data_IF_736058610526
#
_entry.id   IF_736058610526
#
_cell.length_a   1.000
_cell.length_b   1.000
_cell.length_c   1.000
_cell.angle_alpha   90.00
_cell.angle_beta   90.00
_cell.angle_gamma   90.00
#
_symmetry.space_group_name_H-M   'P 1'
#
loop_
_entity.id
_entity.type
_entity.pdbx_description
1 polymer ?
#
# COMPACT_ATOMS: atom_id res chain seq x y z
N UNK A 1 -14.19 -1.77 8.77
CA UNK A 1 -14.10 -0.80 7.52
C UNK A 1 -14.33 0.58 7.26
N UNK A 2 -12.99 0.95 7.28
CA UNK A 2 -12.27 2.26 6.73
C UNK A 2 -11.25 2.42 6.21
N UNK A 3 -11.31 1.24 5.10
CA UNK A 3 -10.03 1.53 4.07
C UNK A 3 -10.46 2.87 3.81
N UNK A 4 -9.74 3.57 3.71
CA UNK A 4 -9.59 4.55 2.72
C UNK A 4 -9.64 4.64 1.07
N UNK A 5 -9.62 4.90 0.70
CA UNK A 5 -9.17 4.26 -1.36
C UNK A 5 -8.21 5.49 -1.82
N UNK A 6 -8.31 6.93 -1.04
CA UNK A 6 -7.37 7.74 -1.20
C UNK A 6 -6.26 7.52 -0.83
N UNK A 7 -6.27 6.52 0.33
CA UNK A 7 -4.47 5.94 1.01
C UNK A 7 -4.03 4.74 0.49
N UNK A 8 -3.46 4.58 -0.12
CA UNK A 8 -2.61 3.05 -0.82
C UNK A 8 -1.61 3.11 -0.13
N UNK A 9 -1.69 1.49 0.33
CA UNK A 9 -0.20 1.30 1.18
C UNK A 9 0.40 -0.15 0.49
N UNK A 10 1.27 0.90 -0.67
CA UNK A 10 2.18 0.21 -1.76
C UNK A 10 2.93 -0.70 -1.18
N UNK A 11 3.06 -2.00 -1.24
CA UNK A 11 4.16 -2.82 -0.33
C UNK A 11 4.46 -3.38 1.20
N UNK A 12 2.75 -3.01 1.66
CA UNK A 12 2.94 -2.66 3.15
C UNK A 12 4.10 -2.06 3.54
N UNK A 13 3.59 -0.96 3.56
CA UNK A 13 5.21 0.03 3.96
C UNK A 13 4.55 -0.17 6.20
N UNK A 14 2.98 0.12 5.70
CA UNK A 14 2.32 -0.16 7.17
C UNK A 14 1.67 -1.82 7.24
N UNK A 15 1.44 -2.51 8.07
CA UNK A 15 1.08 -3.90 8.09
C UNK A 15 -0.84 -3.56 8.23
N UNK A 16 -1.19 -4.13 7.15
CA UNK A 16 -2.50 -3.84 6.46
C UNK A 16 -3.65 -4.14 7.87
N UNK A 17 -3.49 -4.74 8.75
CA UNK A 17 -3.88 -4.94 10.22
C UNK A 17 -4.23 -3.72 11.20
N UNK A 18 -2.90 -3.16 11.02
CA UNK A 18 -3.19 -1.51 11.23
C UNK A 18 -3.99 -0.44 10.80
N UNK A 19 -4.19 -0.76 9.93
CA UNK A 19 -5.60 -0.23 9.20
C UNK A 19 -7.08 -0.49 9.56
N UNK A 20 -7.12 -1.70 9.95
CA UNK A 20 -8.21 -2.52 10.27
C UNK A 20 -8.38 -2.81 11.33
N UNK A 21 -7.47 -3.13 12.55
CA UNK A 21 -7.87 -2.83 13.77
C UNK A 21 -8.56 -2.02 14.41
N UNK A 22 -10.18 -2.81 14.80
CA UNK A 22 -10.72 -1.81 16.09
C UNK A 22 -10.32 -2.11 17.69
N UNK A 23 -10.65 -0.42 17.49
CA UNK A 23 -9.61 0.14 18.74
C UNK A 23 -9.89 -0.91 20.21
N UNK A 24 -9.76 -2.17 20.27
CA UNK A 24 -10.41 -3.33 21.58
C UNK A 24 -8.61 -4.00 22.14
N UNK A 25 -7.44 -4.05 21.55
CA UNK A 25 -6.54 -4.56 22.07
C UNK A 25 -5.16 -4.05 21.32
N UNK A 26 -4.86 -3.35 20.90
CA UNK A 26 -3.60 -2.85 20.00
C UNK A 26 -3.56 -1.18 19.66
N UNK A 27 -2.81 -0.31 19.39
CA UNK A 27 -2.57 0.83 18.94
C UNK A 27 -2.74 0.49 17.58
N UNK A 28 -3.99 1.14 16.98
CA UNK A 28 -4.49 1.25 15.37
C UNK A 28 -3.95 2.43 14.59
N UNK A 29 -4.01 2.58 13.95
CA UNK A 29 -3.44 3.74 12.89
C UNK A 29 -4.91 4.91 12.96
N UNK A 30 -5.75 4.50 12.97
CA UNK A 30 -6.52 5.36 13.54
C UNK A 30 -6.78 6.09 14.62
N UNK A 31 -6.61 5.26 16.02
CA UNK A 31 -6.14 5.35 17.68
C UNK A 31 -5.43 6.55 17.18
N UNK A 32 -3.74 6.38 16.81
CA UNK A 32 -2.99 7.49 16.64
C UNK A 32 -3.26 8.04 16.25
N UNK A 33 -4.03 8.49 14.92
CA UNK A 33 -4.45 9.69 13.97
C UNK A 33 -5.38 10.63 14.98
N UNK A 34 -6.10 10.13 15.83
CA UNK A 34 -7.38 10.48 16.20
C UNK A 34 -6.34 11.31 18.06
N UNK A 35 -5.61 10.59 18.39
CA UNK A 35 -4.79 11.07 19.45
C UNK A 35 -4.12 12.46 18.82
N UNK A 36 -3.41 12.52 17.41
CA UNK A 36 -2.64 13.50 16.82
C UNK A 36 -3.32 14.65 17.14
N UNK A 37 -4.88 14.52 16.45
CA UNK A 37 -5.69 15.60 16.31
C UNK A 37 -5.60 16.02 17.26
N UNK A 38 -5.98 15.21 18.44
CA UNK A 38 -6.55 16.26 19.89
C UNK A 38 -5.33 16.94 20.19
N UNK A 39 -3.69 16.33 20.19
CA UNK A 39 -2.43 17.33 20.30
C UNK A 39 -2.45 18.25 19.05
N UNK A 40 -2.88 17.96 18.23
CA UNK A 40 -3.28 19.53 17.36
C UNK A 40 -3.80 20.43 17.46
N UNK A 41 -4.81 19.97 18.11
CA UNK A 41 -5.74 21.04 18.84
C UNK A 41 -5.34 21.55 20.24
N UNK A 42 -4.86 21.05 20.82
CA UNK A 42 -4.24 21.49 21.55
C UNK A 42 -3.16 22.32 21.90
N UNK A 43 -2.15 22.39 20.71
CA UNK A 43 -1.28 22.86 20.35
C UNK A 43 -1.76 24.44 19.70
N UNK A 44 -3.14 24.42 19.06
CA UNK A 44 -3.71 25.42 18.74
C UNK A 44 -4.02 26.36 19.46
N UNK A 45 -4.50 25.99 20.93
CA UNK A 45 -4.82 26.55 22.07
C UNK A 45 -4.01 28.25 22.35
N UNK A 46 -2.77 27.62 21.62
CA UNK A 46 -1.41 28.51 22.14
C UNK A 46 -1.71 29.76 21.32
N UNK A 47 -1.86 30.88 21.23
CA UNK A 47 -2.01 32.28 20.84
C UNK A 47 -1.00 32.09 19.48
N UNK A 48 -0.87 31.99 18.43
CA UNK A 48 -0.11 32.66 17.12
C UNK A 48 0.20 31.21 16.65
N UNK A 49 -0.04 29.82 17.11
CA UNK A 49 0.17 28.78 16.61
C UNK A 49 -0.89 28.11 15.64
N UNK A 50 -0.60 27.66 14.28
CA UNK A 50 -1.29 27.36 13.65
C UNK A 50 -0.83 25.95 12.74
N UNK A 51 -1.42 24.58 13.76
CA UNK A 51 -0.99 23.45 12.86
C UNK A 51 -1.08 23.32 11.68
N UNK A 52 -0.31 21.91 11.12
CA UNK A 52 -0.57 21.50 9.56
C UNK A 52 -2.15 21.12 9.42
N UNK A 53 -3.26 20.61 10.94
CA UNK A 53 -4.34 20.67 10.44
C UNK A 53 -5.59 21.37 10.50
N UNK A 54 -4.52 22.80 11.66
CA UNK A 54 -5.41 23.92 11.00
C UNK A 54 -5.23 24.96 9.85
N UNK A 55 -4.50 24.87 9.35
CA UNK A 55 -3.55 25.44 7.84
C UNK A 55 -4.49 24.87 6.31
N UNK A 56 -4.59 23.06 7.00
CA UNK A 56 -4.90 22.37 5.74
C UNK A 56 -6.67 22.59 5.51
N UNK A 57 -7.43 22.83 6.46
CA UNK A 57 -8.57 23.18 6.99
C UNK A 57 -9.51 24.42 6.28
N UNK A 58 -8.15 25.40 6.89
CA UNK A 58 -8.79 26.56 6.23
C UNK A 58 -8.19 26.50 4.74
N UNK A 59 -7.31 26.03 3.99
CA UNK A 59 -6.77 26.04 2.52
C UNK A 59 -7.62 24.85 1.77
N UNK A 60 -7.95 23.95 2.40
CA UNK A 60 -8.89 22.87 1.76
C UNK A 60 -9.95 23.31 0.75
N UNK A 61 -10.56 24.41 0.61
CA UNK A 61 -11.42 24.40 -0.57
C UNK A 61 -10.77 25.49 -1.44
N UNK A 62 -9.79 26.44 -1.27
CA UNK A 62 -9.26 26.78 -2.16
C UNK A 62 -7.96 25.72 -2.92
N UNK A 63 -7.09 24.77 -2.04
CA UNK A 63 -6.94 23.64 -2.90
C UNK A 63 -7.91 22.66 -3.67
N UNK A 64 -8.87 22.49 -3.44
CA UNK A 64 -9.98 21.45 -4.09
C UNK A 64 -10.16 22.28 -5.04
N UNK A 65 -10.32 23.64 -5.34
CA UNK A 65 -10.73 24.49 -6.59
C UNK A 65 -9.49 24.52 -7.49
N UNK A 66 -8.08 24.82 -6.68
CA UNK A 66 -6.95 25.21 -7.62
C UNK A 66 -6.57 23.44 -8.07
N UNK A 67 -6.77 22.64 -7.43
CA UNK A 67 -6.72 20.98 -8.00
C UNK A 67 -7.62 20.88 -9.44
N UNK A 68 -8.85 20.98 -9.73
CA UNK A 68 -9.80 21.31 -10.60
C UNK A 68 -9.22 22.10 -11.50
N UNK A 69 -9.30 23.21 -11.56
CA UNK A 69 -8.79 24.54 -12.44
C UNK A 69 -7.08 24.54 -12.82
N UNK A 70 -6.12 23.95 -12.22
CA UNK A 70 -4.61 24.30 -12.14
C UNK A 70 -3.87 23.49 -11.46
N UNK A 71 -3.88 21.92 -11.84
CA UNK A 71 -3.17 21.06 -10.82
C UNK A 71 -1.99 21.45 -10.65
N UNK A 72 -1.04 21.45 -11.11
CA UNK A 72 0.36 22.48 -11.43
C UNK A 72 0.39 23.28 -10.36
N UNK A 73 -0.45 24.64 -10.31
CA UNK A 73 -0.60 25.04 -9.29
C UNK A 73 -1.09 25.39 -7.88
N UNK A 74 -1.40 23.85 -7.57
CA UNK A 74 -2.17 23.27 -6.35
C UNK A 74 -0.93 22.77 -5.62
N UNK A 75 0.11 22.58 -5.80
CA UNK A 75 1.40 21.72 -5.16
C UNK A 75 1.91 22.80 -4.36
N UNK A 76 1.76 23.93 -4.57
CA UNK A 76 2.82 25.08 -3.11
C UNK A 76 1.83 25.46 -2.29
N UNK A 77 0.48 25.17 -2.40
CA UNK A 77 -0.28 25.75 -1.12
C UNK A 77 -0.80 24.31 -0.80
N UNK A 78 -0.67 23.34 -1.44
CA UNK A 78 -0.72 21.78 -0.44
C UNK A 78 0.11 21.27 0.32
N UNK A 79 1.46 21.71 -0.23
CA UNK A 79 2.57 21.70 0.32
C UNK A 79 2.87 23.06 1.74
N UNK A 80 2.17 24.46 1.59
CA UNK A 80 2.54 25.30 2.68
C UNK A 80 1.05 25.17 3.79
N UNK A 81 0.09 24.44 3.29
CA UNK A 81 -0.98 23.68 4.30
C UNK A 81 -0.12 22.66 5.07
N UNK A 82 0.47 21.64 4.30
CA UNK A 82 1.19 20.71 4.75
C UNK A 82 2.34 21.15 5.85
N UNK A 83 2.66 21.98 5.80
CA UNK A 83 3.35 22.97 7.28
C UNK A 83 5.12 22.94 6.24
N UNK A 84 5.25 22.28 5.17
CA UNK A 84 6.32 22.76 4.36
C UNK A 84 6.58 24.04 4.28
N UNK A 85 8.21 24.25 4.34
CA UNK A 85 8.48 25.90 3.72
C UNK A 85 8.71 26.14 2.51
N UNK A 86 8.67 26.98 1.90
CA UNK A 86 9.21 27.84 0.83
C UNK A 86 10.12 27.36 0.01
N UNK A 87 10.39 25.86 -1.06
CA UNK A 87 11.24 25.23 -1.50
C UNK A 87 12.50 26.59 -1.80
N UNK A 88 13.35 25.89 -1.67
CA UNK A 88 15.19 26.11 -2.19
C UNK A 88 15.83 25.58 -2.66
N UNK A 89 16.97 25.81 -3.20
CA UNK A 89 17.85 25.02 -3.93
C UNK A 89 18.73 24.43 -2.74
N UNK A 90 18.72 23.04 -3.04
CA UNK A 90 19.90 21.90 -2.24
C UNK A 90 20.43 21.35 -2.87
N UNK A 91 21.35 20.67 -2.15
CA UNK A 91 22.58 20.00 -2.65
C UNK A 91 22.44 19.01 -1.61
N UNK A 92 22.76 17.43 -2.19
CA UNK A 92 23.08 16.31 -1.67
C UNK A 92 23.92 16.04 -2.42
N UNK A 93 25.14 15.35 -1.38
CA UNK A 93 26.43 14.84 -1.66
C UNK A 93 26.04 13.57 -2.29
N UNK A 94 26.55 12.99 -3.10
CA UNK A 94 26.42 11.15 -3.70
C UNK A 94 27.61 10.61 -4.08
N UNK A 95 27.95 9.32 -4.64
CA UNK A 95 28.87 9.01 -5.03
C UNK A 95 28.86 8.85 -6.31
N UNK A 96 27.42 9.13 -7.23
CA UNK A 96 28.26 9.85 -8.12
C UNK A 96 28.46 11.42 -8.70
N UNK A 97 28.29 11.86 -7.87
CA UNK A 97 28.62 13.44 -7.78
C UNK A 97 28.11 14.73 -6.85
N UNK A 98 27.74 15.71 -6.91
CA UNK A 98 26.91 16.88 -6.09
C UNK A 98 25.82 16.79 -7.27
N UNK A 99 24.67 16.61 -6.16
CA UNK A 99 23.17 16.17 -6.80
C UNK A 99 22.75 17.76 -6.37
N UNK A 100 22.09 18.50 -7.30
CA UNK A 100 21.41 19.68 -6.94
C UNK A 100 19.66 19.54 -7.41
N UNK A 101 19.04 20.57 -6.99
CA UNK A 101 17.76 20.68 -6.53
C UNK A 101 16.79 21.70 -6.05
N UNK A 102 15.21 21.99 -6.41
CA UNK A 102 14.65 22.97 -5.61
C UNK A 102 13.79 22.09 -4.39
N UNK A 103 13.98 21.97 -3.34
CA UNK A 103 13.04 20.88 -2.43
C UNK A 103 12.71 22.04 -0.83
N UNK A 104 11.83 21.48 -0.76
CA UNK A 104 12.02 22.18 0.94
C UNK A 104 12.15 21.47 2.21
N UNK A 105 12.97 21.78 2.76
CA UNK A 105 13.56 20.88 3.65
C UNK A 105 13.71 21.15 4.84
N UNK A 106 13.55 20.31 6.27
CA UNK A 106 13.66 20.38 7.70
C UNK A 106 13.83 19.24 8.09
N UNK A 107 14.69 19.12 9.04
CA UNK A 107 15.29 18.39 10.17
C UNK A 107 14.44 16.99 9.81
N UNK A 108 15.61 16.27 8.62
CA UNK A 108 15.43 14.98 8.30
C UNK A 108 14.02 14.62 7.00
N UNK A 109 13.49 15.55 6.77
CA UNK A 109 12.75 15.91 5.86
C UNK A 109 12.53 16.36 4.53
N UNK A 110 12.54 16.00 3.48
CA UNK A 110 12.95 16.51 1.82
C UNK A 110 11.53 16.76 1.24
N UNK A 111 10.89 17.56 0.74
CA UNK A 111 9.60 17.80 0.27
C UNK A 111 9.69 18.46 -1.53
N UNK A 112 9.46 17.46 -2.42
CA UNK A 112 9.50 17.83 -3.60
C UNK A 112 8.47 17.84 -4.47
N UNK A 113 8.58 18.76 -5.86
CA UNK A 113 7.48 19.68 -6.27
C UNK A 113 7.62 18.28 -7.76
N UNK A 114 6.73 17.53 -7.79
CA UNK A 114 6.48 16.97 -9.23
C UNK A 114 5.12 17.31 -10.12
N UNK A 115 5.32 16.72 -11.09
CA UNK A 115 4.18 17.19 -12.38
C UNK A 115 3.16 16.62 -12.49
N UNK A 116 1.88 17.20 -12.22
CA UNK A 116 0.98 16.40 -11.66
C UNK A 116 0.86 15.36 -12.72
N UNK A 117 -0.21 14.34 -11.75
CA UNK A 117 -0.35 12.82 -12.51
C UNK A 117 -1.71 12.70 -12.08
N UNK A 118 -2.69 11.67 -13.18
CA UNK A 118 -4.04 11.43 -12.87
C UNK A 118 -3.63 10.08 -12.26
N UNK A 119 -2.23 8.98 -12.05
CA UNK A 119 -2.53 8.14 -11.59
C UNK A 119 -1.18 8.06 -11.03
N UNK A 120 -0.96 7.11 -9.80
CA UNK A 120 0.29 6.91 -8.99
C UNK A 120 1.22 6.36 -9.81
N UNK A 121 1.39 5.06 -11.04
CA UNK A 121 1.95 4.54 -11.57
C UNK A 121 2.63 5.91 -12.82
N UNK A 122 1.98 6.59 -12.73
CA UNK A 122 2.79 7.84 -13.66
C UNK A 122 4.33 8.38 -13.03
N UNK A 123 4.16 8.07 -11.37
CA UNK A 123 5.35 9.24 -10.63
C UNK A 123 6.31 7.51 -10.37
N UNK A 124 5.58 6.73 -10.88
CA UNK A 124 7.10 5.37 -10.70
C UNK A 124 7.82 6.04 -12.43
N UNK A 125 7.45 6.39 -13.31
CA UNK A 125 7.63 6.31 -15.03
C UNK A 125 8.17 7.14 -15.61
N UNK A 126 6.81 7.90 -16.05
CA UNK A 126 6.84 8.97 -16.32
C UNK A 126 6.60 10.43 -15.97
N UNK A 127 6.47 10.67 -14.67
CA UNK A 127 6.38 11.90 -14.02
C UNK A 127 7.84 12.46 -13.15
N UNK A 128 7.80 13.74 -13.92
CA UNK A 128 9.28 14.87 -13.60
C UNK A 128 9.17 15.48 -12.78
N UNK A 129 10.51 16.08 -11.99
CA UNK A 129 10.63 17.17 -10.83
C UNK A 129 9.88 18.55 -11.42
N UNK A 130 8.90 19.42 -11.01
CA UNK A 130 8.88 20.47 -11.66
C UNK A 130 10.07 21.59 -12.28
N UNK A 131 11.17 21.17 -11.24
CA UNK A 131 12.32 21.59 -10.91
C UNK A 131 13.21 21.41 -11.90
N UNK A 132 14.35 22.27 -12.53
CA UNK A 132 15.37 21.54 -13.16
C UNK A 132 16.35 20.68 -11.80
N UNK A 133 17.20 19.62 -12.09
CA UNK A 133 18.05 18.95 -10.93
C UNK A 133 19.05 18.35 -12.27
N UNK A 134 20.12 19.23 -11.81
CA UNK A 134 21.53 18.90 -11.83
C UNK A 134 22.15 18.12 -11.10
N UNK A 135 23.31 17.11 -11.78
CA UNK A 135 24.29 16.71 -11.34
C UNK A 135 26.02 17.15 -11.39
N UNK A 136 26.72 17.87 -11.01
CA UNK A 136 28.15 18.19 -11.42
C UNK A 136 27.71 19.76 -12.53
N UNK A 137 26.78 20.19 -11.89
CA UNK A 137 26.19 21.50 -12.66
C UNK A 137 25.47 20.88 -14.58
N UNK A 138 25.16 19.66 -14.69
CA UNK A 138 24.76 18.68 -15.64
C UNK A 138 23.26 18.56 -15.37
N UNK A 139 22.65 19.00 -16.14
CA UNK A 139 20.91 18.89 -16.18
C UNK A 139 20.56 17.05 -16.13
N UNK A 140 19.93 16.56 -15.30
CA UNK A 140 19.58 15.30 -15.26
C UNK A 140 17.93 15.15 -15.33
N UNK A 141 17.41 16.19 -14.68
CA UNK A 141 15.75 15.74 -14.95
C UNK A 141 15.03 16.74 -14.70
N UNK A 142 13.88 17.40 -14.82
CA UNK A 142 12.88 18.57 -14.72
C UNK A 142 13.24 19.15 -15.84
N UNK A 143 12.27 20.62 -15.96
CA UNK A 143 12.71 21.31 -16.87
C UNK A 143 13.98 21.29 -17.26
N UNK A 144 13.96 21.73 -18.96
CA UNK A 144 16.11 21.59 -19.01
C UNK A 144 16.08 22.80 -19.11
N UNK A 145 17.23 23.30 -18.74
CA UNK A 145 17.43 24.94 -18.68
C UNK A 145 17.51 25.32 -19.86
N UNK A 146 17.25 26.82 -19.52
CA UNK A 146 17.02 27.72 -20.89
C UNK A 146 18.17 27.71 -20.99
N UNK A 147 18.89 27.53 -22.36
CA UNK A 147 20.39 27.86 -23.18
C UNK A 147 19.64 29.44 -23.48
N UNK A 148 20.70 30.77 -23.20
CA UNK A 148 20.51 31.98 -24.15
C UNK A 148 21.27 31.45 -25.32
N UNK A 149 21.00 30.31 -26.54
CA UNK A 149 21.73 30.53 -27.21
C UNK A 149 21.48 30.52 -29.03
N UNK A 150 20.05 30.45 -28.33
CA UNK A 150 18.83 30.36 -29.53
C UNK A 150 18.75 31.65 -30.16
N UNK A 151 19.47 32.64 -30.49
CA UNK A 151 19.17 34.23 -30.79
C UNK A 151 20.01 34.23 -31.95
N UNK A 152 21.08 33.21 -32.62
CA UNK A 152 21.45 33.56 -34.27
C UNK A 152 21.76 32.24 -35.24
N UNK A 153 20.46 32.04 -35.60
CA UNK A 153 20.08 30.86 -36.34
C UNK A 153 18.82 31.15 -37.41
N UNK A 154 18.47 32.60 -37.85
CA UNK A 154 17.25 32.54 -38.86
C UNK A 154 17.81 34.01 -39.85
N UNK A 155 18.65 34.67 -40.13
CA UNK A 155 19.11 35.69 -40.88
C UNK A 155 19.61 35.12 -42.17
N UNK A 156 19.40 34.38 -42.99
CA UNK A 156 19.71 34.45 -44.32
C UNK A 156 18.51 35.03 -45.37
N UNK A 157 18.50 35.77 -45.51
CA UNK A 157 17.59 36.52 -46.33
C UNK A 157 17.17 35.69 -47.78
N UNK A 158 16.15 36.02 -48.44
CA UNK A 158 15.96 36.18 -50.03
C UNK A 158 14.97 37.11 -50.05
N UNK A 159 14.92 38.42 -50.49
CA UNK A 159 13.76 39.49 -51.08
C UNK A 159 13.65 38.95 -52.07
N UNK A 160 12.02 39.04 -52.61
CA UNK A 160 11.71 39.46 -54.28
C UNK A 160 10.31 39.68 -53.93
N UNK A 161 9.94 41.00 -53.75
CA UNK A 161 8.38 41.63 -54.55
C UNK A 161 7.75 40.65 -55.26
N UNK A 162 6.54 41.47 -54.61
CA UNK A 162 4.78 42.41 -55.91
C UNK A 162 4.38 41.70 -56.32
N UNK A 163 3.01 42.14 -56.35
CA UNK A 163 2.31 42.64 -56.73
C UNK A 163 0.84 41.38 -57.73
N UNK A 164 -0.32 41.39 -56.79
CA UNK A 164 -1.69 41.81 -56.91
C UNK A 164 -2.63 40.89 -58.12
N UNK A 165 -3.92 40.43 -57.59
CA UNK A 165 -4.98 40.63 -58.34
C UNK A 165 -5.93 39.38 -58.87
N UNK A 166 -7.24 39.28 -58.43
CA UNK A 166 -8.17 39.03 -59.08
C UNK A 166 -8.60 36.96 -59.10
N UNK A 167 -9.50 36.68 -58.15
CA UNK A 167 -10.77 36.24 -58.69
C UNK A 167 -11.17 35.36 -59.78
N UNK A 168 -10.93 33.72 -59.66
CA UNK A 168 -12.62 33.04 -60.33
C UNK A 168 -12.69 31.77 -59.96
N UNK A 169 -13.70 31.70 -59.39
CA UNK A 169 -14.58 30.33 -58.97
C UNK A 169 -14.42 29.19 -60.31
N UNK A 170 -13.81 27.92 -59.66
CA UNK A 170 -15.13 26.88 -60.41
C UNK A 170 -14.09 25.68 -59.67
N UNK A 171 -14.99 24.58 -59.55
CA UNK A 171 -15.16 22.97 -58.87
C UNK A 171 -14.40 22.32 -59.93
N UNK A 172 -13.63 20.41 -59.06
CA UNK A 172 -14.38 19.46 -58.43
C UNK A 172 -12.86 18.98 -57.62
N UNK A 173 -13.20 17.98 -57.07
CA UNK A 173 -12.89 16.60 -56.15
C UNK A 173 -11.87 16.47 -55.73
N UNK A 174 -11.70 15.86 -54.54
CA UNK A 174 -11.29 15.16 -53.83
C UNK A 174 -9.61 14.17 -53.65
N UNK A 175 -8.95 14.15 -52.31
CA UNK A 175 -8.48 13.74 -52.36
C UNK A 175 -7.96 13.91 -50.72
N UNK A 176 -8.18 12.89 -49.85
CA UNK A 176 -7.70 13.43 -48.31
C UNK A 176 -6.25 14.19 -47.63
N UNK A 177 -6.48 14.93 -47.30
CA UNK A 177 -4.73 15.78 -46.80
C UNK A 177 -4.12 15.01 -46.12
N UNK A 178 -2.66 14.60 -46.05
CA UNK A 178 -2.29 14.01 -44.92
C UNK A 178 -1.92 14.90 -44.04
N UNK A 179 -3.01 14.07 -42.67
CA UNK A 179 -2.65 14.74 -41.24
C UNK A 179 -0.78 14.82 -41.26
N UNK A 180 -0.41 15.65 -40.85
CA UNK A 180 0.83 15.73 -40.53
C UNK A 180 0.98 16.29 -38.67
N UNK A 181 1.17 14.37 -38.30
CA UNK A 181 1.31 14.58 -36.93
C UNK A 181 1.39 15.04 -36.16
N UNK A 182 0.71 15.96 -35.30
CA UNK A 182 0.81 16.55 -34.29
C UNK A 182 2.00 15.48 -33.06
N UNK A 183 3.51 15.56 -33.61
CA UNK A 183 4.31 14.90 -32.80
C UNK A 183 4.88 16.17 -31.71
N UNK A 184 3.81 16.09 -30.43
CA UNK A 184 4.07 16.96 -29.35
C UNK A 184 5.17 16.04 -29.09
N UNK A 185 6.64 16.27 -29.30
CA UNK A 185 7.36 15.67 -28.59
C UNK A 185 7.72 15.69 -27.11
N UNK A 186 7.69 14.86 -26.55
CA UNK A 186 7.70 14.88 -24.98
C UNK A 186 8.65 15.72 -24.33
N UNK A 187 7.51 16.62 -23.55
CA UNK A 187 8.16 17.94 -22.92
C UNK A 187 8.56 17.06 -21.64
N UNK A 188 10.33 17.11 -22.00
CA UNK A 188 11.27 16.66 -20.53
C UNK A 188 11.77 15.07 -20.88
N UNK A 189 13.48 15.09 -21.38
CA UNK A 189 13.83 14.22 -20.81
C UNK A 189 14.11 14.12 -19.14
N UNK A 190 15.22 12.93 -18.99
CA UNK A 190 15.70 12.89 -17.80
C UNK A 190 14.90 12.28 -16.36
N UNK A 191 15.70 11.63 -15.98
CA UNK A 191 15.22 10.55 -14.89
C UNK A 191 13.81 11.22 -14.11
N UNK A 192 12.81 10.12 -14.27
CA UNK A 192 11.49 9.69 -13.35
C UNK A 192 12.04 10.73 -11.85
N UNK A 193 10.79 11.06 -11.23
CA UNK A 193 10.85 11.71 -9.75
C UNK A 193 11.18 9.92 -8.48
N UNK A 194 10.55 8.64 -8.83
CA UNK A 194 11.12 8.11 -8.36
C UNK A 194 13.11 7.74 -8.52
N UNK A 195 13.18 7.84 -9.46
CA UNK A 195 14.25 7.46 -9.96
C UNK A 195 15.52 8.64 -8.88
N UNK A 196 14.88 9.86 -9.19
CA UNK A 196 15.52 10.81 -8.03
C UNK A 196 15.24 10.17 -7.04
N UNK A 197 14.45 9.87 -6.23
CA UNK A 197 14.10 9.81 -5.13
C UNK A 197 15.39 8.47 -4.18
N UNK A 198 15.28 8.01 -5.21
CA UNK A 198 16.53 6.81 -5.18
C UNK A 198 17.95 7.50 -5.13
N UNK A 199 18.38 8.46 -5.87
CA UNK A 199 19.40 9.11 -6.01
C UNK A 199 19.59 10.08 -4.86
N UNK A 200 18.42 10.05 -3.82
CA UNK A 200 18.51 11.43 -2.96
C UNK A 200 19.09 10.13 -1.38
N UNK A 201 18.33 8.98 -1.59
CA UNK A 201 18.13 8.38 -0.34
C UNK A 201 19.78 7.53 -0.32
N UNK A 202 20.75 7.37 -1.58
CA UNK A 202 21.84 7.15 -1.63
C UNK A 202 22.88 8.37 -1.76
N UNK A 203 22.75 9.67 -0.86
CA UNK A 203 22.98 10.66 -0.60
C UNK A 203 24.42 10.39 0.66
N UNK A 204 25.26 10.71 1.25
CA UNK A 204 26.10 10.74 2.50
C UNK A 204 25.10 11.21 3.48
N UNK A 205 24.49 11.90 3.45
CA UNK A 205 23.78 12.51 4.26
C UNK A 205 22.06 12.26 3.88
N UNK A 206 21.53 11.40 3.89
CA UNK A 206 19.91 10.89 2.93
C UNK A 206 18.82 11.56 4.65
N UNK A 207 18.14 11.90 3.52
CA UNK A 207 16.67 12.28 4.40
C UNK A 207 16.26 10.93 5.14
N UNK A 208 15.20 11.12 6.31
CA UNK A 208 15.15 9.81 6.53
C UNK A 208 13.06 9.71 5.49
N UNK A 209 12.84 10.53 5.63
CA UNK A 209 11.60 10.93 4.42
C UNK A 209 11.45 11.69 3.53
N UNK A 210 11.38 11.24 2.12
CA UNK A 210 10.87 12.14 1.13
C UNK A 210 9.32 12.32 0.94
N UNK A 211 8.69 13.85 0.34
CA UNK A 211 7.44 14.16 0.53
C UNK A 211 7.32 14.04 -0.73
N UNK A 212 7.01 13.47 -2.05
CA UNK A 212 6.67 14.55 -2.91
C UNK A 212 5.13 14.27 -3.39
N UNK A 213 5.27 15.80 -4.14
CA UNK A 213 3.50 16.64 -4.20
C UNK A 213 3.54 16.42 -5.82
N UNK A 214 2.38 15.96 -6.31
CA UNK A 214 2.06 15.72 -7.72
C UNK A 214 1.29 16.23 -8.26
N UNK A 215 0.21 17.48 -7.89
CA UNK A 215 -0.86 17.74 -8.06
C UNK A 215 -2.00 17.25 -6.97
N UNK A 216 -2.79 16.25 -7.54
CA UNK A 216 -3.71 16.01 -6.72
C UNK A 216 -3.23 14.67 -5.72
N UNK A 217 -1.73 14.15 -5.88
CA UNK A 217 -1.20 12.61 -5.57
C UNK A 217 -0.15 13.48 -4.53
N UNK A 218 -0.09 12.68 -3.32
CA UNK A 218 1.19 12.98 -2.43
C UNK A 218 2.03 10.97 -2.52
N UNK A 219 3.04 11.26 -2.48
CA UNK A 219 3.93 10.06 -1.87
C UNK A 219 4.57 10.20 -0.89
N UNK A 220 4.19 9.32 0.27
CA UNK A 220 5.39 9.27 1.38
C UNK A 220 6.30 7.86 1.63
N UNK A 221 7.57 8.22 1.37
CA UNK A 221 8.62 7.24 0.91
C UNK A 221 9.38 7.34 2.29
N UNK A 222 9.87 6.49 2.92
CA UNK A 222 10.99 6.01 4.19
C UNK A 222 12.44 5.65 3.31
N UNK A 223 13.52 6.09 4.11
CA UNK A 223 14.73 5.61 4.01
C UNK A 223 14.97 4.48 3.85
N UNK A 224 14.04 3.79 4.79
CA UNK A 224 14.82 2.35 5.18
C UNK A 224 14.05 1.42 4.60
N UNK A 225 12.69 2.15 4.26
CA UNK A 225 11.82 0.72 3.30
C UNK A 225 11.83 0.92 1.93
N UNK A 226 12.69 2.53 1.25
CA UNK A 226 12.68 2.30 0.02
C UNK A 226 12.99 1.74 -0.92
N UNK A 227 14.00 0.71 -0.56
CA UNK A 227 14.79 -0.60 -1.65
C UNK A 227 14.02 -1.91 -1.02
N UNK A 228 13.03 -1.35 -0.72
CA UNK A 228 12.01 -2.51 -0.37
C UNK A 228 10.61 -2.72 -0.88
N UNK A 229 10.62 -1.05 -2.06
CA UNK A 229 9.48 -0.82 -2.95
C UNK A 229 8.34 -0.33 -2.30
N UNK A 230 8.31 -0.07 -0.91
CA UNK A 230 7.50 0.34 0.57
C UNK A 230 7.61 1.58 0.36
N UNK A 231 5.73 2.69 -0.04
CA UNK A 231 5.69 3.66 0.22
C UNK A 231 4.30 3.92 0.57
N UNK A 232 3.75 5.15 0.94
CA UNK A 232 2.34 5.53 0.87
C UNK A 232 1.95 6.40 -0.02
N UNK A 233 0.59 6.58 -0.81
CA UNK A 233 0.56 7.97 -1.80
C UNK A 233 -0.57 7.37 -1.71
N UNK A 234 -0.93 9.02 -1.53
CA UNK A 234 -2.26 9.52 -0.96
C UNK A 234 -2.81 10.19 -2.48
N UNK A 235 -4.11 10.22 -2.69
CA UNK A 235 -4.92 10.85 -3.66
C UNK A 235 -5.61 11.99 -2.79
N UNK A 236 -4.79 13.06 -2.25
CA UNK A 236 -5.16 14.19 -2.16
C UNK A 236 -6.49 15.10 -2.35
N UNK A 237 -6.64 14.77 -4.14
CA UNK A 237 -7.95 15.72 -4.56
C UNK A 237 -8.87 15.10 -3.53
N UNK A 238 -9.05 13.62 -3.71
CA UNK A 238 -10.52 12.93 -3.38
C UNK A 238 -10.58 13.26 -1.46
N UNK A 239 -9.45 13.44 -1.09
CA UNK A 239 -9.53 13.90 0.07
C UNK A 239 -10.21 14.99 0.62
N UNK A 240 -9.36 16.29 -0.35
CA UNK A 240 -10.04 17.06 -0.58
C UNK A 240 -11.49 17.95 -0.89
N UNK A 241 -11.83 16.60 -1.93
CA UNK A 241 -13.40 16.86 -2.42
C UNK A 241 -14.35 15.98 -1.14
N UNK A 242 -14.09 15.41 -0.64
CA UNK A 242 -15.13 14.42 0.58
C UNK A 242 -15.21 15.51 1.93
N UNK A 243 -13.91 15.70 1.91
CA UNK A 243 -13.68 16.71 3.35
C UNK A 243 -14.20 15.84 4.21
N UNK A 244 -14.21 14.54 4.86
CA UNK A 244 -14.32 14.09 5.82
C UNK A 244 -13.07 14.38 7.41
N UNK A 245 -13.84 15.65 7.55
CA UNK A 245 -12.71 16.29 8.65
C UNK A 245 -12.95 15.98 10.26
N UNK A 246 -13.58 14.51 10.12
CA UNK A 246 -13.86 14.13 11.88
C UNK A 246 -12.50 13.91 12.37
N UNK A 247 -12.45 14.04 13.68
CA UNK A 247 -10.83 13.43 14.51
C UNK A 247 -10.12 12.13 13.86
N UNK A 248 -10.76 11.26 13.26
CA UNK A 248 -10.08 10.20 13.05
C UNK A 248 -10.99 9.88 11.29
N UNK A 249 -11.26 11.09 10.68
CA UNK A 249 -11.92 10.77 8.96
C UNK A 249 -10.59 10.90 7.84
N UNK A 250 -11.03 11.06 7.04
CA UNK A 250 -9.86 10.69 5.54
C UNK A 250 -9.12 11.78 6.08
N UNK A 251 -9.45 12.71 6.14
CA UNK A 251 -8.68 14.20 6.21
C UNK A 251 -7.67 13.89 7.01
N UNK A 252 -8.03 13.60 8.05
CA UNK A 252 -7.13 13.88 9.60
C UNK A 252 -6.03 12.86 9.17
N UNK A 253 -6.21 11.26 8.60
CA UNK A 253 -5.27 10.25 7.87
C UNK A 253 -4.33 10.69 6.95
N UNK A 254 -4.97 11.61 6.14
CA UNK A 254 -4.12 12.23 5.19
C UNK A 254 -3.16 13.43 5.45
N UNK A 255 -3.33 14.19 6.88
CA UNK A 255 -2.53 15.17 6.91
C UNK A 255 -1.71 14.77 7.75
N UNK A 256 -1.92 13.78 8.55
CA UNK A 256 -1.38 13.06 9.68
C UNK A 256 -0.04 12.22 8.98
N UNK A 257 -0.57 11.68 7.87
CA UNK A 257 0.29 10.66 7.18
C UNK A 257 1.41 11.84 6.80
N UNK A 258 1.26 13.10 6.16
CA UNK A 258 1.78 13.64 4.89
C UNK A 258 2.70 14.91 5.65
N UNK A 259 1.75 15.49 7.11
CA UNK A 259 2.38 16.54 7.27
C UNK A 259 4.01 16.89 8.24
N UNK A 260 4.77 18.12 7.86
CA UNK A 260 5.82 18.38 8.12
C UNK A 260 6.25 17.88 9.23
N UNK A 261 4.97 18.08 10.33
CA UNK A 261 5.43 17.88 12.11
C UNK A 261 5.52 16.30 12.54
N UNK A 262 4.79 15.67 11.20
CA UNK A 262 4.63 14.48 11.85
C UNK A 262 6.17 13.52 11.28
N UNK A 263 6.44 14.29 9.83
CA UNK A 263 7.39 13.26 9.10
C UNK A 263 8.82 14.19 9.62
N UNK A 264 9.28 14.94 10.61
CA UNK A 264 10.42 15.57 10.69
C UNK A 264 10.70 14.97 11.94
N UNK A 265 12.02 14.77 12.42
CA UNK A 265 12.81 14.29 13.04
C UNK A 265 13.62 15.43 13.70
N UNK A 266 13.00 16.10 14.79
CA UNK A 266 13.86 16.82 15.61
C UNK A 266 14.80 16.17 16.56
N UNK A 267 16.13 16.49 17.25
CA UNK A 267 17.16 16.07 17.89
C UNK A 267 16.28 15.69 19.03
N UNK A 268 15.40 16.30 19.56
CA UNK A 268 14.67 16.17 20.84
C UNK A 268 13.65 14.84 21.04
N UNK A 269 13.34 14.56 19.53
CA UNK A 269 11.56 13.69 19.30
C UNK A 269 12.26 12.95 18.04
N UNK A 270 11.82 11.29 18.07
CA UNK A 270 11.67 11.17 16.63
C UNK A 270 10.39 11.39 16.11
N UNK A 271 10.09 11.00 14.53
CA UNK A 271 8.74 11.67 14.26
C UNK A 271 8.05 11.01 14.32
N UNK A 272 6.81 11.11 14.42
CA UNK A 272 5.51 10.54 14.72
C UNK A 272 5.40 9.30 13.45
N UNK A 273 5.88 9.62 12.42
CA UNK A 273 5.61 8.58 11.70
C UNK A 273 6.51 7.44 11.74
N UNK A 274 7.86 7.81 12.04
CA UNK A 274 9.22 6.26 12.68
C UNK A 274 8.10 5.60 13.58
N UNK A 275 7.67 6.56 14.81
CA UNK A 275 7.50 5.62 16.05
C UNK A 275 6.02 4.93 15.59
N UNK A 276 4.93 5.60 14.39
CA UNK A 276 3.80 4.56 13.70
C UNK A 276 4.46 3.27 13.47
N UNK A 277 5.75 3.31 12.31
CA UNK A 277 6.31 2.59 11.81
C UNK A 277 6.85 1.47 12.70
N UNK A 278 7.71 2.00 13.82
CA UNK A 278 8.54 1.01 14.60
C UNK A 278 7.19 0.52 15.59
N UNK A 279 6.27 0.87 16.19
CA UNK A 279 5.52 0.02 16.66
C UNK A 279 4.62 -0.96 15.70
N UNK A 280 3.97 -0.54 14.49
CA UNK A 280 3.49 -1.27 13.81
C UNK A 280 4.17 -2.68 13.50
N UNK A 281 5.85 -2.11 13.35
CA UNK A 281 6.77 -3.29 13.05
C UNK A 281 7.11 -4.08 14.23
N UNK A 282 6.76 -3.57 15.59
CA UNK A 282 6.80 -4.69 16.36
C UNK A 282 5.19 -5.39 16.60
N UNK A 283 4.17 -4.58 16.66
CA UNK A 283 2.75 -5.08 16.23
C UNK A 283 2.92 -6.43 15.12
N UNK A 284 3.34 -6.73 14.31
CA UNK A 284 3.52 -7.26 13.53
C UNK A 284 4.16 -8.63 13.70
N UNK A 285 5.39 -8.06 14.42
CA UNK A 285 6.28 -9.27 14.97
C UNK A 285 5.60 -10.35 16.46
N UNK A 286 4.54 -9.85 17.04
CA UNK A 286 4.23 -10.23 18.18
C UNK A 286 2.55 -10.67 17.89
N UNK A 287 2.07 -10.73 16.41
CA UNK A 287 0.75 -11.36 16.23
C UNK A 287 1.78 -12.50 15.50
N UNK A 288 2.56 -12.47 14.99
CA UNK A 288 3.35 -13.92 14.35
C UNK A 288 3.62 -14.99 15.94
N UNK A 289 4.47 -14.00 16.84
CA UNK A 289 4.69 -14.71 17.85
C UNK A 289 2.96 -15.86 18.34
N UNK A 290 2.03 -14.93 18.69
CA UNK A 290 1.19 -15.32 19.10
C UNK A 290 0.39 -16.23 18.46
N UNK A 291 0.58 -16.15 17.13
CA UNK A 291 0.11 -17.18 15.75
C UNK A 291 1.24 -18.72 16.24
N UNK A 292 2.50 -18.15 16.04
CA UNK A 292 3.15 -19.55 17.09
C UNK A 292 3.09 -20.37 17.98
N UNK A 293 2.30 -20.04 19.32
CA UNK A 293 2.32 -19.96 20.28
C UNK A 293 0.75 -20.51 20.33
N UNK A 294 -0.26 -20.36 19.65
CA UNK A 294 -1.48 -21.40 18.79
C UNK A 294 -1.36 -22.46 18.05
N UNK A 295 -0.55 -22.38 17.25
CA UNK A 295 0.07 -23.48 16.94
C UNK A 295 0.56 -24.25 17.67
N UNK A 296 1.35 -24.28 17.89
CA UNK A 296 2.06 -25.04 19.25
C UNK A 296 0.85 -25.36 20.20
N UNK A 297 -0.07 -24.97 20.59
CA UNK A 297 -0.91 -25.23 21.80
C UNK A 297 -2.01 -26.07 20.56
N UNK A 298 -2.45 -25.67 19.28
CA UNK A 298 -3.29 -26.18 18.79
C UNK A 298 -2.62 -27.98 18.67
N UNK A 299 -1.22 -27.90 18.09
CA UNK A 299 -0.55 -29.45 17.81
C UNK A 299 -0.48 -30.41 19.35
N UNK A 300 -0.25 -29.32 20.44
CA UNK A 300 -0.24 -30.04 21.99
C UNK A 300 -1.84 -30.49 22.04
N UNK A 301 -2.80 -30.05 22.12
CA UNK A 301 -4.17 -30.29 22.01
C UNK A 301 -4.63 -31.65 20.86
N UNK A 302 -4.16 -31.45 20.01
CA UNK A 302 -4.58 -32.31 18.73
C UNK A 302 -4.06 -33.88 19.55
N UNK A 303 -2.60 -33.69 19.99
CA UNK A 303 -1.78 -34.80 20.47
C UNK A 303 -2.61 -35.23 21.57
N UNK A 304 -2.70 -34.68 22.21
CA UNK A 304 -3.88 -34.68 23.84
C UNK A 304 -4.83 -35.90 23.04
N UNK A 305 -5.73 -35.27 22.53
CA UNK A 305 -6.86 -35.73 22.01
C UNK A 305 -6.49 -37.30 21.05
N UNK A 306 -5.85 -37.63 20.28
CA UNK A 306 -5.25 -38.92 19.64
C UNK A 306 -4.98 -39.83 20.82
N UNK A 307 -3.39 -39.13 21.80
CA UNK A 307 -3.40 -39.69 22.80
C UNK A 307 -4.57 -40.62 23.76
N UNK A 308 -5.66 -39.73 24.37
CA UNK A 308 -6.83 -40.52 24.81
C UNK A 308 -7.55 -41.31 23.77
N UNK A 309 -7.68 -41.06 22.37
CA UNK A 309 -8.34 -42.02 21.83
C UNK A 309 -7.69 -43.48 22.13
N UNK A 310 -5.83 -43.19 21.51
CA UNK A 310 -5.62 -44.56 21.65
C UNK A 310 -5.64 -45.27 23.23
N UNK A 311 -5.51 -44.58 24.08
CA UNK A 311 -5.88 -45.07 25.60
C UNK A 311 -7.09 -45.62 25.72
N UNK A 312 -8.38 -45.36 25.37
CA UNK A 312 -9.77 -45.41 25.05
C UNK A 312 -9.54 -47.38 24.44
N UNK A 313 -8.83 -47.27 23.43
CA UNK A 313 -9.03 -48.56 22.48
C UNK A 313 -7.88 -49.50 22.83
N UNK A 314 -7.37 -49.30 23.92
CA UNK A 314 -6.55 -49.95 25.11
C UNK A 314 -4.69 -49.80 24.16
N UNK A 315 -4.69 -49.57 23.18
CA UNK A 315 -3.00 -49.19 22.45
C UNK A 315 -2.43 -48.37 23.29
N UNK A 316 -1.29 -48.90 23.72
CA UNK A 316 -0.14 -48.36 24.20
C UNK A 316 1.04 -47.56 23.60
N UNK A 317 0.96 -46.40 23.23
CA UNK A 317 2.03 -45.21 22.62
C UNK A 317 3.35 -45.38 22.95
N UNK A 318 4.01 -45.43 22.62
CA UNK A 318 5.96 -45.22 22.37
C UNK A 318 6.24 -43.78 22.35
N UNK A 319 7.08 -43.63 23.16
CA UNK A 319 7.56 -42.12 22.50
C UNK A 319 8.16 -41.67 21.11
N UNK A 320 8.59 -43.17 20.45
CA UNK A 320 8.56 -42.53 18.42
C UNK A 320 7.12 -41.94 18.07
N UNK A 321 6.22 -42.69 18.60
CA UNK A 321 4.51 -42.39 18.39
C UNK A 321 3.69 -41.02 18.50
N UNK A 322 5.15 -40.48 19.93
CA UNK A 322 4.64 -39.27 20.01
C UNK A 322 5.06 -37.88 19.13
N UNK A 323 6.42 -38.14 18.33
CA UNK A 323 6.99 -37.30 17.33
C UNK A 323 5.46 -37.60 15.87
N UNK A 324 5.91 -38.59 15.90
CA UNK A 324 4.73 -39.42 14.69
C UNK A 324 2.73 -38.37 14.78
N UNK A 325 2.57 -38.72 16.07
CA UNK A 325 1.41 -37.95 16.41
C UNK A 325 1.71 -36.19 16.17
N UNK A 326 2.86 -35.55 16.72
CA UNK A 326 3.19 -33.82 16.57
C UNK A 326 3.42 -33.94 14.81
N UNK A 327 3.97 -34.69 14.32
CA UNK A 327 4.21 -34.15 12.75
C UNK A 327 3.09 -34.30 11.77
N UNK A 328 1.73 -35.18 12.58
CA UNK A 328 0.71 -35.26 11.76
C UNK A 328 -0.43 -34.16 12.21
N UNK A 329 -0.39 -33.72 13.61
CA UNK A 329 -1.27 -32.77 14.11
C UNK A 329 -0.31 -31.74 13.24
N UNK A 330 0.57 -31.24 13.02
CA UNK A 330 1.10 -29.93 12.48
C UNK A 330 0.59 -30.02 10.79
N UNK A 331 0.56 -31.09 10.18
CA UNK A 331 0.21 -31.87 8.97
C UNK A 331 -1.03 -31.02 9.12
N UNK A 332 -2.21 -31.55 9.55
CA UNK A 332 -3.63 -31.57 10.06
C UNK A 332 -3.90 -29.70 10.40
N UNK A 333 -3.10 -29.03 10.99
CA UNK A 333 -3.56 -27.87 10.78
C UNK A 333 -3.14 -27.04 9.84
N UNK A 334 -1.74 -27.41 8.90
CA UNK A 334 -1.59 -26.49 7.59
C UNK A 334 -2.63 -27.10 6.64
N UNK A 335 -3.21 -28.15 6.50
CA UNK A 335 -4.43 -28.26 5.80
C UNK A 335 -5.64 -27.77 5.84
N UNK A 336 -5.63 -27.07 7.14
CA UNK A 336 -7.06 -26.24 7.90
C UNK A 336 -6.93 -24.62 7.12
N UNK A 337 -5.53 -24.21 7.77
CA UNK A 337 -4.68 -23.19 7.09
C UNK A 337 -4.90 -22.78 5.24
N UNK A 338 -4.39 -24.36 4.66
CA UNK A 338 -4.96 -24.14 3.24
C UNK A 338 -6.32 -24.11 2.80
N UNK A 339 -7.63 -24.74 3.27
CA UNK A 339 -8.87 -24.22 3.28
C UNK A 339 -9.62 -22.74 3.39
N UNK A 340 -8.77 -22.60 4.57
CA UNK A 340 -9.40 -20.94 5.12
C UNK A 340 -8.72 -20.09 4.23
N UNK A 341 -7.36 -20.05 3.71
CA UNK A 341 -6.33 -19.67 2.66
C UNK A 341 -7.20 -19.88 1.11
N UNK A 342 -7.97 -21.37 0.84
CA UNK A 342 -7.96 -20.71 -0.37
C UNK A 342 -9.51 -20.19 -1.09
N UNK A 343 -10.43 -20.37 0.72
CA UNK A 343 -11.19 -19.61 0.50
C UNK A 343 -11.63 -18.09 0.80
N UNK A 344 -10.85 -17.53 0.97
CA UNK A 344 -10.45 -16.24 1.22
C UNK A 344 -9.59 -15.39 -0.38
N UNK A 345 -9.39 -16.80 -1.25
CA UNK A 345 -8.77 -16.73 -2.35
C UNK A 345 -9.45 -17.06 -3.15
N UNK A 346 -10.61 -17.07 -3.85
CA UNK A 346 -11.49 -17.07 -4.52
C UNK A 346 -10.85 -17.22 -6.50
N UNK A 347 -9.97 -16.02 -6.84
CA UNK A 347 -9.27 -16.21 -7.77
C UNK A 347 -8.89 -17.43 -7.89
N UNK A 348 -8.11 -18.44 -7.18
CA UNK A 348 -7.97 -19.55 -7.61
C UNK A 348 -8.18 -20.87 -7.83
N UNK A 349 -9.31 -20.86 -7.95
CA UNK A 349 -10.56 -21.62 -8.41
C UNK A 349 -10.24 -23.01 -7.56
N UNK A 350 -9.66 -23.29 -5.80
CA UNK A 350 -9.64 -24.19 -5.65
C UNK A 350 -10.18 -24.80 -4.99
N UNK A 351 -11.32 -23.74 -4.21
CA UNK A 351 -12.73 -24.16 -4.04
C UNK A 351 -13.99 -23.50 -4.51
N UNK A 352 -14.60 -24.38 -4.23
CA UNK A 352 -16.12 -23.31 -5.17
C UNK A 352 -16.88 -22.26 -4.31
N UNK A 353 -15.85 -21.09 -3.73
CA UNK A 353 -16.19 -19.55 -3.09
C UNK A 353 -17.48 -19.40 -3.24
N UNK A 354 -18.31 -19.09 -2.87
CA UNK A 354 -19.81 -18.31 -3.82
C UNK A 354 -20.90 -19.82 -3.65
N UNK A 355 -20.41 -20.58 -3.88
CA UNK A 355 -21.63 -21.50 -4.33
C UNK A 355 -22.62 -21.90 -3.26
N UNK A 356 -24.01 -21.27 -2.75
CA UNK A 356 -24.60 -21.79 -2.41
C UNK A 356 -24.49 -23.27 -1.17
N UNK A 357 -24.52 -23.93 -2.11
CA UNK A 357 -24.52 -25.56 -1.57
C UNK A 357 -23.23 -26.13 -0.80
N UNK A 358 -21.96 -25.33 -1.64
CA UNK A 358 -20.63 -25.62 -0.99
C UNK A 358 -20.55 -24.46 0.43
N UNK A 359 -21.08 -23.44 0.75
CA UNK A 359 -21.29 -22.26 1.75
C UNK A 359 -21.97 -23.18 2.62
N UNK A 360 -23.07 -23.00 2.70
CA UNK A 360 -24.19 -23.89 3.59
C UNK A 360 -23.65 -25.69 3.91
N UNK A 361 -22.70 -26.32 3.36
CA UNK A 361 -22.71 -27.28 4.02
C UNK A 361 -20.82 -27.55 4.47
N UNK A 362 -20.17 -26.74 3.58
CA UNK A 362 -18.65 -27.26 4.24
C UNK A 362 -17.63 -25.80 4.15
N UNK A 363 -18.78 -25.14 3.82
CA UNK A 363 -17.80 -23.64 4.18
C UNK A 363 -17.40 -23.13 5.27
N UNK A 364 -16.39 -22.43 5.27
CA UNK A 364 -15.35 -22.36 6.60
C UNK A 364 -16.50 -21.62 7.62
N UNK A 365 -17.61 -20.56 7.10
CA UNK A 365 -18.19 -19.87 7.61
C UNK A 365 -19.13 -21.08 8.92
N UNK A 366 -19.60 -21.91 8.08
CA UNK A 366 -20.29 -23.13 8.99
C UNK A 366 -19.42 -23.67 9.69
N UNK A 367 -18.28 -23.79 9.79
CA UNK A 367 -17.19 -24.47 10.63
C UNK A 367 -17.26 -23.56 11.74
N UNK A 368 -17.06 -21.57 11.39
CA UNK A 368 -16.69 -21.24 12.87
C UNK A 368 -18.03 -21.58 13.64
N UNK A 369 -19.10 -21.14 13.07
CA UNK A 369 -20.65 -21.49 13.80
C UNK A 369 -20.81 -22.10 14.77
N UNK A 370 -20.11 -23.26 13.73
CA UNK A 370 -20.18 -24.88 15.22
C UNK A 370 -19.61 -24.54 16.32
N UNK A 371 -18.12 -23.71 15.62
CA UNK A 371 -17.34 -23.71 16.79
C UNK A 371 -17.64 -22.45 17.79
N UNK A 372 -18.24 -21.82 17.47
CA UNK A 372 -18.98 -20.07 18.75
C UNK A 372 -19.96 -21.01 18.92
N UNK A 373 -21.04 -21.42 18.61
CA UNK A 373 -22.00 -21.95 19.30
C UNK A 373 -22.61 -23.50 19.02
N UNK A 374 -22.07 -24.50 19.84
CA UNK A 374 -21.22 -25.84 19.96
C UNK A 374 -23.15 -26.26 20.18
N UNK A 375 -23.45 -26.97 19.29
CA UNK A 375 -24.63 -27.49 19.94
C UNK A 375 -24.93 -28.50 20.82
N UNK A 376 -26.12 -27.94 21.88
CA UNK A 376 -26.75 -28.43 23.30
C UNK A 376 -26.48 -29.72 23.06
N UNK A 377 -26.13 -30.97 24.13
CA UNK A 377 -26.16 -32.20 24.18
C UNK A 377 -24.77 -32.89 24.03
N UNK A 378 -25.08 -34.28 25.16
CA UNK A 378 -23.89 -35.45 25.22
C UNK A 378 -23.43 -35.68 23.85
N UNK A 379 -24.63 -35.82 23.13
CA UNK A 379 -24.01 -36.55 21.45
C UNK A 379 -23.07 -35.63 20.75
N UNK A 380 -23.26 -34.02 21.21
CA UNK A 380 -22.53 -32.77 20.80
C UNK A 380 -21.25 -32.51 21.17
N UNK A 381 -21.37 -32.49 22.53
CA UNK A 381 -19.69 -32.29 22.91
C UNK A 381 -18.83 -33.81 22.61
N UNK A 382 -19.31 -35.20 22.18
CA UNK A 382 -18.54 -36.23 22.10
C UNK A 382 -18.65 -36.56 20.58
N UNK A 383 -18.91 -35.11 19.75
CA UNK A 383 -19.34 -35.54 18.36
C UNK A 383 -17.86 -34.88 17.54
N UNK A 384 -17.96 -36.07 16.59
CA UNK A 384 -16.94 -35.63 15.32
C UNK A 384 -16.90 -34.96 14.46
N UNK A 385 -18.03 -34.49 14.26
CA UNK A 385 -18.79 -33.71 13.38
C UNK A 385 -18.06 -32.41 12.27
N UNK A 386 -17.31 -31.78 13.53
CA UNK A 386 -16.38 -30.95 12.55
C UNK A 386 -14.97 -31.62 11.66
N UNK A 387 -14.38 -32.38 12.62
CA UNK A 387 -13.58 -33.43 12.07
C UNK A 387 -14.00 -34.23 10.46
N UNK A 388 -15.20 -34.86 10.22
CA UNK A 388 -15.69 -35.95 9.33
C UNK A 388 -15.65 -34.57 8.44
N UNK A 389 -16.29 -33.26 8.49
CA UNK A 389 -16.72 -32.57 7.64
C UNK A 389 -15.34 -31.94 6.91
N UNK A 390 -14.28 -31.45 8.07
CA UNK A 390 -13.02 -31.16 7.26
C UNK A 390 -12.53 -32.51 6.47
N UNK A 391 -12.79 -34.16 6.86
CA UNK A 391 -12.38 -35.36 6.26
C UNK A 391 -12.44 -34.96 4.84
N UNK A 392 -14.18 -34.72 4.64
CA UNK A 392 -14.79 -34.66 3.35
C UNK A 392 -13.76 -33.85 2.34
N UNK A 393 -13.91 -32.29 3.00
CA UNK A 393 -13.12 -31.18 2.25
C UNK A 393 -11.67 -31.96 1.74
N UNK A 394 -10.77 -32.19 3.05
CA UNK A 394 -9.74 -32.52 2.48
C UNK A 394 -9.32 -33.80 1.32
N UNK A 395 -10.50 -34.93 1.33
CA UNK A 395 -10.73 -35.79 0.06
C UNK A 395 -10.73 -34.98 -0.60
N UNK A 396 -11.86 -34.00 -1.00
CA UNK A 396 -12.05 -33.59 -2.08
C UNK A 396 -11.08 -32.49 -2.50
N UNK A 397 -10.55 -31.99 -1.83
CA UNK A 397 -9.15 -31.22 -2.16
C UNK A 397 -8.30 -32.23 -3.33
N UNK A 398 -8.23 -33.27 -2.35
CA UNK A 398 -6.71 -34.10 -3.23
C UNK A 398 -7.37 -34.89 -3.93
N UNK A 399 -8.39 -35.48 -4.57
CA UNK A 399 -9.19 -36.46 -5.19
C UNK A 399 -9.91 -35.96 -6.71
N UNK A 400 -10.40 -34.57 -6.31
CA UNK A 400 -11.47 -34.16 -7.12
C UNK A 400 -12.73 -34.51 -6.75
N UNK A 401 -13.96 -34.26 -7.34
CA UNK A 401 -15.31 -34.66 -7.20
C UNK A 401 -15.24 -35.45 -8.72
N UNK A 402 -15.96 -37.15 -8.99
CA UNK A 402 -16.24 -37.73 -9.56
C UNK A 402 -17.66 -37.88 -9.80
N UNK A 403 -18.38 -37.57 -10.62
CA UNK A 403 -19.91 -37.63 -10.20
C UNK A 403 -20.52 -39.27 -10.85
N UNK A 404 -19.56 -39.65 -11.73
CA UNK A 404 -19.46 -41.01 -12.25
C UNK A 404 -18.80 -42.21 -11.24
N UNK A 405 -18.15 -42.06 -10.55
CA UNK A 405 -18.03 -43.00 -9.41
C UNK A 405 -18.78 -43.24 -8.20
N UNK A 406 -19.65 -43.86 -8.03
CA UNK A 406 -20.02 -43.91 -6.41
C UNK A 406 -18.52 -43.85 -4.85
N UNK A 407 -19.24 -43.22 -4.15
CA UNK A 407 -18.28 -43.25 -3.38
C UNK A 407 -18.24 -44.35 -2.41
N UNK A 408 -15.90 -44.94 -3.15
CA UNK A 408 -15.94 -46.07 -2.31
C UNK A 408 -15.89 -46.13 -0.60
N UNK A 409 -16.44 -46.95 -0.08
CA UNK A 409 -16.02 -46.75 1.92
C UNK A 409 -14.77 -47.31 1.86
N UNK A 410 -14.01 -46.20 1.44
CA UNK A 410 -12.29 -46.61 1.63
C UNK A 410 -12.40 -44.90 3.02
N UNK A 411 -12.12 -45.73 4.08
CA UNK A 411 -11.66 -44.66 5.11
C UNK A 411 -10.34 -44.45 3.97
N UNK A 412 -10.01 -43.17 4.03
CA UNK A 412 -8.66 -42.85 3.80
C UNK A 412 -7.68 -43.21 4.64
N UNK A 413 -6.88 -44.30 3.94
CA UNK A 413 -5.67 -44.63 4.76
C UNK A 413 -4.38 -43.74 4.45
N UNK A 414 -3.49 -43.29 4.74
CA UNK A 414 -2.46 -42.62 4.45
C UNK A 414 -1.55 -43.09 3.85
N UNK A 415 -0.86 -42.94 2.86
CA UNK A 415 0.05 -43.12 1.86
C UNK A 415 0.99 -43.46 2.57
N UNK A 416 1.87 -44.92 2.46
CA UNK A 416 2.69 -45.22 3.29
C UNK A 416 4.25 -44.99 2.58
N UNK A 417 4.79 -43.50 3.55
CA UNK A 417 5.89 -43.20 3.57
C UNK A 417 6.13 -43.27 4.97
N UNK A 418 6.87 -44.12 5.94
CA UNK A 418 6.95 -44.55 7.14
C UNK A 418 5.92 -44.38 8.17
N UNK A 419 5.49 -45.17 8.65
CA UNK A 419 5.15 -45.54 9.97
C UNK A 419 4.04 -45.22 10.65
N UNK A 420 2.96 -45.81 10.94
CA UNK A 420 1.86 -45.71 11.74
C UNK A 420 1.39 -46.87 12.44
N UNK A 421 1.26 -46.54 13.65
CA UNK A 421 0.65 -47.18 14.59
C UNK A 421 -0.92 -46.98 14.69
N UNK A 422 -1.68 -46.84 14.30
CA UNK A 422 -3.06 -47.26 14.10
C UNK A 422 -4.18 -46.45 14.72
#
# INVERSE_FOLDING_TARGET
MAGFDSIINVDELLPDFYFTSTDSKGDSLTKRVRNRIKDFADDEKTPGILTSWGRFKAARATIQQTLLDQPGQATPLILEALGYRAPKRVTFETAQGQLELTASTADGVVALAAEPVADISELETTARPTNTVTRDERWIAGPAPRNNVDTEAADIGEENDDLAGADTAETVNAGNAPEAIAASTPRGGGLSVFKLLTEIFLADEPPVFILVAAGGWLVVAERDSWPLGKYLAINLAAVAERADTTQAGETAHAVCLTCRENLSHLPERDSWLQDTLAESRKAAAAVSDDLREAIRQSVELIGQDVAAHHREAGITLTPDDGELIGRQALRYLYRIMFVLFAEESPELEILPAGVPEYEAGYGTARLKELILSPPTGLQASLGRHVYDSLQVIFRLISTGHNPDKPARDDTWVPDDAAGDPG
#
